data_IF_754886388892
#
_entry.id   IF_754886388892
#
_cell.length_a   1.000
_cell.length_b   1.000
_cell.length_c   1.000
_cell.angle_alpha   90.00
_cell.angle_beta   90.00
_cell.angle_gamma   90.00
#
_symmetry.space_group_name_H-M   'P 1'
#
loop_
_entity.id
_entity.type
_entity.pdbx_description
1 polymer ?
#
# COMPACT_ATOMS: atom_id res chain seq x y z
N UNK A 1 -38.72 -11.25 -12.16
CA UNK A 1 -38.07 -10.30 -11.28
C UNK A 1 -36.93 -11.12 -10.53
N UNK A 2 -35.50 -10.36 -10.83
CA UNK A 2 -34.39 -11.41 -10.23
C UNK A 2 -33.59 -10.35 -9.38
N UNK A 3 -33.68 -10.50 -7.74
CA UNK A 3 -33.20 -9.82 -6.74
C UNK A 3 -31.88 -10.21 -6.73
N UNK A 4 -30.65 -9.78 -7.21
CA UNK A 4 -29.21 -9.73 -6.94
C UNK A 4 -29.25 -9.44 -5.33
N UNK A 5 -28.38 -10.21 -4.37
CA UNK A 5 -28.20 -9.22 -3.30
C UNK A 5 -26.62 -9.94 -3.05
N UNK A 6 -26.01 -8.71 -3.84
CA UNK A 6 -24.71 -8.61 -3.43
C UNK A 6 -24.13 -7.74 -2.65
N UNK A 7 -22.93 -8.32 -1.58
CA UNK A 7 -22.09 -7.59 -1.65
C UNK A 7 -22.49 -7.23 0.06
N UNK A 8 -21.89 -7.72 1.37
CA UNK A 8 -21.02 -7.44 2.45
C UNK A 8 -20.09 -6.15 2.59
N UNK A 9 -20.93 -4.85 3.54
CA UNK A 9 -19.91 -4.05 3.45
C UNK A 9 -19.55 -4.09 4.88
N UNK A 10 -18.66 -4.79 5.37
CA UNK A 10 -17.60 -4.90 6.82
C UNK A 10 -17.00 -3.16 6.76
N UNK A 11 -17.33 -2.50 6.96
CA UNK A 11 -16.55 -1.03 7.03
C UNK A 11 -16.20 -1.17 8.14
N UNK A 12 -14.88 -1.74 8.60
CA UNK A 12 -14.14 -1.86 9.98
C UNK A 12 -12.98 -0.92 9.80
N UNK A 13 -13.85 0.48 10.08
CA UNK A 13 -13.13 1.75 10.09
C UNK A 13 -12.23 2.32 11.84
N UNK A 14 -11.35 1.57 11.92
CA UNK A 14 -10.50 1.14 13.14
C UNK A 14 -9.64 2.70 12.48
N UNK A 15 -9.76 3.90 13.51
CA UNK A 15 -9.18 4.81 13.92
C UNK A 15 -7.51 4.85 14.27
N UNK A 16 -6.79 3.89 13.16
CA UNK A 16 -5.73 3.91 12.87
C UNK A 16 -5.25 5.28 12.13
N UNK A 17 -4.82 6.57 12.53
CA UNK A 17 -4.45 7.52 11.75
C UNK A 17 -3.99 7.29 10.38
N UNK A 18 -4.12 7.29 9.44
CA UNK A 18 -4.42 6.91 7.98
C UNK A 18 -3.03 8.04 7.39
N UNK A 19 -1.89 8.13 8.15
CA UNK A 19 -0.63 8.94 7.66
C UNK A 19 -0.51 8.67 6.63
N UNK A 20 -0.58 9.16 5.49
CA UNK A 20 0.06 8.43 3.91
C UNK A 20 1.35 8.79 3.72
N UNK A 21 2.20 8.18 3.47
CA UNK A 21 3.79 8.75 3.12
C UNK A 21 4.26 9.06 1.35
N UNK A 22 4.80 9.84 1.17
CA UNK A 22 5.43 9.81 -0.34
C UNK A 22 6.38 9.78 -0.43
N UNK A 23 7.16 9.26 -1.12
CA UNK A 23 8.56 8.94 -1.45
C UNK A 23 8.77 8.35 -2.79
N UNK A 24 9.53 8.72 -3.79
CA UNK A 24 10.31 8.17 -4.64
C UNK A 24 8.95 8.27 -6.27
N UNK A 25 8.25 8.51 -5.87
CA UNK A 25 7.18 8.43 -7.05
C UNK A 25 5.89 7.15 -6.33
N UNK A 26 5.99 6.95 -5.24
CA UNK A 26 4.99 5.71 -4.51
C UNK A 26 4.56 6.44 -3.16
N UNK A 27 3.36 5.88 -2.90
CA UNK A 27 2.69 5.97 -1.93
C UNK A 27 2.48 5.14 -0.87
N UNK A 28 2.82 5.10 0.59
CA UNK A 28 2.83 4.01 1.63
C UNK A 28 1.97 4.50 2.09
N UNK A 29 1.27 3.41 2.55
CA UNK A 29 -0.28 3.14 3.32
C UNK A 29 -0.08 2.57 4.71
N UNK A 30 0.18 2.86 5.63
CA UNK A 30 0.38 1.63 6.65
C UNK A 30 -1.31 0.89 7.15
N UNK A 31 -0.94 -0.15 6.76
CA UNK A 31 -1.94 -0.94 7.07
C UNK A 31 -2.64 -1.47 8.76
N UNK A 32 -3.80 -2.02 9.17
CA UNK A 32 -4.17 -2.35 10.53
C UNK A 32 -2.90 -3.49 11.11
N UNK A 33 -2.77 -4.32 10.20
CA UNK A 33 -1.74 -5.42 10.32
C UNK A 33 -0.66 -4.78 10.74
N UNK A 34 -0.28 -3.97 10.69
CA UNK A 34 1.46 -3.26 10.92
C UNK A 34 2.10 -3.23 9.94
N UNK A 35 1.68 -3.98 8.64
CA UNK A 35 2.71 -3.95 6.94
C UNK A 35 2.19 -2.85 6.47
N UNK A 36 2.58 -2.41 5.40
CA UNK A 36 2.47 -1.43 4.57
C UNK A 36 1.96 -1.84 2.99
N UNK A 37 1.15 -1.10 2.59
CA UNK A 37 0.64 -1.02 1.27
C UNK A 37 1.72 -0.12 0.24
N UNK A 38 2.65 -0.27 -0.42
CA UNK A 38 3.13 0.61 -1.71
C UNK A 38 2.57 0.29 -2.75
N UNK A 39 1.93 1.45 -3.39
CA UNK A 39 1.54 1.70 -4.57
C UNK A 39 2.25 3.06 -5.33
N UNK A 40 2.48 2.88 -6.80
CA UNK A 40 3.17 3.95 -7.65
C UNK A 40 1.65 5.30 -7.40
N UNK A 41 2.36 6.32 -7.18
CA UNK A 41 1.38 7.61 -6.79
C UNK A 41 0.88 8.20 -8.58
N UNK A 42 1.09 7.51 -9.71
CA UNK A 42 0.62 7.99 -10.63
C UNK A 42 0.88 6.26 -11.30
N UNK A 43 -0.11 5.36 -11.76
CA UNK A 43 -0.63 4.23 -12.77
C UNK A 43 0.23 4.55 -14.37
N UNK A 44 0.51 3.99 -15.03
CA UNK A 44 0.48 2.66 -14.57
C UNK A 44 1.83 2.11 -14.89
N UNK A 45 3.04 2.25 -13.69
CA UNK A 45 4.07 2.07 -13.23
C UNK A 45 4.20 0.04 -13.21
N UNK A 46 5.34 -0.34 -13.89
CA UNK A 46 5.69 -1.61 -14.08
C UNK A 46 5.66 -2.43 -12.76
N UNK A 47 5.86 -1.90 -10.95
CA UNK A 47 6.14 -2.16 -9.95
C UNK A 47 4.54 -2.10 -9.55
N UNK A 48 3.57 -3.32 -9.60
CA UNK A 48 2.71 -3.60 -9.03
C UNK A 48 2.15 -3.27 -7.74
N UNK A 49 1.47 -2.94 -6.98
CA UNK A 49 1.50 -2.49 -5.28
C UNK A 49 1.71 -3.56 -4.63
N UNK A 50 2.74 -3.40 -3.86
CA UNK A 50 3.40 -4.61 -2.91
C UNK A 50 3.15 -4.35 -1.50
N UNK A 51 2.99 -5.72 -0.75
CA UNK A 51 2.75 -5.59 0.67
C UNK A 51 4.44 -5.58 1.52
N UNK A 52 4.76 -4.24 2.04
CA UNK A 52 5.71 -4.39 2.93
C UNK A 52 5.22 -5.29 4.23
N UNK A 53 6.34 -5.67 4.83
CA UNK A 53 6.18 -6.32 6.10
C UNK A 53 6.11 -5.16 7.15
N UNK A 54 5.53 -5.82 8.58
CA UNK A 54 5.64 -5.22 9.43
C UNK A 54 7.10 -4.94 9.93
N UNK A 55 7.30 -3.32 9.40
CA UNK A 55 8.57 -2.68 9.67
C UNK A 55 8.18 -1.27 9.28
N UNK A 56 9.37 -0.57 10.12
CA UNK A 56 9.69 0.80 10.02
C UNK A 56 9.43 1.26 8.77
N UNK A 57 8.82 3.00 8.50
CA UNK A 57 8.98 3.52 7.51
C UNK A 57 10.17 3.55 6.77
N UNK A 58 11.33 3.54 7.30
CA UNK A 58 12.41 3.88 7.07
C UNK A 58 12.81 2.85 6.19
N UNK A 59 12.40 1.56 7.16
CA UNK A 59 12.66 -0.08 6.14
C UNK A 59 12.01 -0.24 4.96
N UNK A 60 10.73 0.22 4.87
CA UNK A 60 10.23 0.80 3.46
C UNK A 60 10.62 1.08 2.52
N UNK A 61 11.34 2.59 2.70
CA UNK A 61 11.67 3.16 2.27
C UNK A 61 13.35 2.52 1.48
N UNK A 62 14.03 2.04 2.30
CA UNK A 62 15.28 1.21 1.75
C UNK A 62 14.92 -0.15 0.83
N UNK A 63 13.87 -1.11 1.40
CA UNK A 63 13.28 -1.63 0.49
C UNK A 63 12.95 -1.06 -1.04
N UNK A 64 11.72 -0.24 -1.22
CA UNK A 64 11.51 0.57 -2.19
C UNK A 64 13.03 1.05 -2.96
N UNK A 65 14.22 1.56 -2.27
CA UNK A 65 15.25 1.79 -2.78
C UNK A 65 16.19 0.60 -3.87
N UNK A 66 16.04 -0.48 -2.45
CA UNK A 66 16.70 -1.67 -3.21
C UNK A 66 16.11 -1.87 -4.73
N UNK A 67 14.39 -1.97 -4.59
CA UNK A 67 14.17 -2.68 -5.57
C UNK A 67 14.03 -1.51 -7.19
N UNK A 68 14.18 -0.36 -7.14
CA UNK A 68 14.40 0.85 -7.69
C UNK A 68 15.91 0.39 -8.31
N UNK A 69 17.19 0.23 -7.71
CA UNK A 69 18.61 -0.39 -7.53
C UNK A 69 18.78 -1.20 -8.28
N UNK A 70 17.91 -2.22 -8.59
CA UNK A 70 18.04 -3.58 -9.31
C UNK A 70 17.62 -3.30 -10.87
N UNK A 71 17.65 -2.46 -11.24
CA UNK A 71 17.15 -2.12 -13.01
C UNK A 71 18.58 -1.51 -13.27
N UNK A 72 19.51 -2.27 -13.98
CA UNK A 72 20.70 -1.70 -14.55
C UNK A 72 20.24 -0.34 -16.03
#
# INVERSE_FOLDING_TARGET
>A
MGTATGRSTATSSSLHQRWVVRYRGFVLIPQNDLTWLVRPERSPMQQLPFRAPASSVDDVKALIDWRLGERP
#
